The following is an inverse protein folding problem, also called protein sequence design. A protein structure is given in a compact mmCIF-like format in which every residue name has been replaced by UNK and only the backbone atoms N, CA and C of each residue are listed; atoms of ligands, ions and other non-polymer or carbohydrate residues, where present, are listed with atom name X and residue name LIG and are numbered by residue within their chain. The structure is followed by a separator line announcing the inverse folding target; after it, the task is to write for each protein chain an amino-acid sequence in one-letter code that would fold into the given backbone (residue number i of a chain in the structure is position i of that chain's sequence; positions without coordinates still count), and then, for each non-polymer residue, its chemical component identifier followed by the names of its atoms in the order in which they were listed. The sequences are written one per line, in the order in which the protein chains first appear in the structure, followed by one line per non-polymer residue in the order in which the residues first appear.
data_IF_775597708749
#
_entry.id   IF_775597708749
#
_cell.length_a   1.000
_cell.length_b   1.000
_cell.length_c   1.000
_cell.angle_alpha   90.00
_cell.angle_beta   90.00
_cell.angle_gamma   90.00
#
_symmetry.space_group_name_H-M   'P 1'
#
loop_
_entity.id
_entity.type
_entity.pdbx_description
1 polymer ?
#
# COMPACT_ATOMS: atom_id res chain seq x y z
N UNK A 1 15.15 -27.27 -12.21
CA UNK A 1 14.60 -27.48 -11.09
C UNK A 1 13.77 -25.92 -11.19
N UNK A 2 12.34 -26.23 -11.30
CA UNK A 2 10.95 -25.35 -11.01
C UNK A 2 10.89 -24.72 -10.08
N UNK A 3 11.59 -23.92 -9.20
CA UNK A 3 11.02 -23.37 -7.53
C UNK A 3 10.22 -22.91 -8.29
N UNK A 4 8.61 -23.11 -6.94
CA UNK A 4 7.62 -22.48 -6.76
C UNK A 4 6.99 -21.81 -5.66
N UNK A 5 7.53 -20.14 -5.55
CA UNK A 5 6.78 -19.75 -4.26
C UNK A 5 5.50 -20.42 -3.71
N UNK A 6 6.17 -20.06 -1.91
CA UNK A 6 4.60 -20.51 -1.21
C UNK A 6 3.10 -19.70 -1.28
N UNK A 7 2.35 -20.31 -1.34
CA UNK A 7 1.15 -19.45 -1.13
C UNK A 7 0.68 -18.36 -1.08
N UNK A 8 1.65 -17.91 0.01
CA UNK A 8 1.92 -16.55 0.80
C UNK A 8 2.36 -15.54 0.25
N UNK A 9 3.69 -15.84 -0.40
CA UNK A 9 4.23 -15.38 -1.53
C UNK A 9 3.95 -15.02 -2.82
N UNK A 10 2.96 -15.89 -3.45
CA UNK A 10 1.54 -15.77 -4.80
C UNK A 10 1.12 -14.76 -4.45
N UNK A 11 0.28 -14.69 -3.37
CA UNK A 11 -0.73 -13.46 -2.90
C UNK A 11 -0.63 -12.08 -2.33
N UNK A 12 0.76 -11.98 -2.08
CA UNK A 12 1.26 -10.92 -1.72
C UNK A 12 2.29 -10.60 -2.78
N UNK A 13 2.84 -11.15 -3.65
CA UNK A 13 3.11 -10.76 -5.03
C UNK A 13 1.83 -10.26 -6.49
N UNK A 14 0.76 -11.23 -6.35
CA UNK A 14 -0.49 -10.76 -7.03
C UNK A 14 -0.85 -9.34 -6.04
N UNK A 15 -1.04 -9.01 -4.89
CA UNK A 15 -1.50 -7.68 -4.75
C UNK A 15 0.16 -6.38 -4.99
N UNK A 16 1.30 -7.24 -5.20
CA UNK A 16 1.59 -5.97 -5.25
C UNK A 16 1.54 -5.53 -7.39
N UNK A 17 1.38 -6.62 -7.50
CA UNK A 17 0.93 -6.24 -9.72
C UNK A 17 -0.70 -5.95 -9.38
N UNK A 18 -1.39 -6.20 -8.62
CA UNK A 18 -2.33 -5.31 -9.05
C UNK A 18 -2.63 -3.69 -8.28
N UNK A 19 -1.84 -3.52 -7.37
CA UNK A 19 -1.51 -2.23 -6.69
C UNK A 19 -0.99 -1.37 -7.77
N UNK A 20 0.11 -1.63 -8.20
CA UNK A 20 0.89 -1.46 -9.82
C UNK A 20 -0.02 -1.36 -10.68
N UNK A 21 -0.67 -1.84 -11.56
CA UNK A 21 -1.58 -1.58 -12.29
C UNK A 21 -2.63 -0.53 -11.81
N UNK A 22 -3.10 -0.50 -10.89
CA UNK A 22 -3.76 0.62 -10.29
C UNK A 22 -3.01 1.75 -10.55
N UNK A 23 -1.72 1.94 -9.81
CA UNK A 23 -0.90 2.93 -10.11
C UNK A 23 -0.72 3.19 -11.46
N UNK A 24 -0.78 2.85 -12.56
CA UNK A 24 -0.91 2.92 -14.07
C UNK A 24 -2.06 3.32 -14.52
N UNK A 25 -3.55 3.11 -14.26
CA UNK A 25 -4.44 3.57 -14.34
C UNK A 25 -4.72 4.89 -13.64
N UNK A 26 -3.82 5.15 -12.34
CA UNK A 26 -4.04 6.73 -11.76
C UNK A 26 -3.14 7.49 -12.63
N UNK A 27 -2.21 6.76 -12.78
CA UNK A 27 -0.97 7.60 -14.09
C UNK A 27 -2.30 8.09 -14.96
N UNK A 28 -2.90 7.49 -15.92
CA UNK A 28 -3.84 8.40 -17.16
C UNK A 28 -4.96 9.27 -16.49
N UNK A 29 -5.48 8.74 -15.27
CA UNK A 29 -6.12 10.21 -14.89
C UNK A 29 -5.34 11.09 -14.60
N UNK A 30 -4.25 11.12 -13.87
CA UNK A 30 -3.29 12.72 -13.39
C UNK A 30 -3.24 12.82 -14.93
N UNK A 31 -2.46 12.51 -15.83
CA UNK A 31 -1.99 12.95 -17.21
C UNK A 31 -3.63 13.45 -17.84
N UNK A 32 -4.77 13.06 -17.68
CA UNK A 32 -5.75 13.91 -18.42
C UNK A 32 -5.96 15.06 -17.80
N UNK A 33 -5.67 14.91 -16.25
CA UNK A 33 -5.99 16.65 -15.51
C UNK A 33 -5.12 17.93 -16.26
N UNK A 34 -3.79 17.01 -16.46
CA UNK A 34 -2.36 17.92 -16.50
C UNK A 34 -3.18 18.22 -17.99
N UNK A 35 -3.14 17.84 -19.14
CA UNK A 35 -3.94 18.18 -20.18
C UNK A 35 -4.74 18.91 -20.07
N UNK A 36 -5.92 19.16 -19.28
CA UNK A 36 -6.88 19.96 -19.45
C UNK A 36 -7.43 21.08 -18.41
N UNK A 37 -6.36 21.31 -17.61
CA UNK A 37 -5.93 21.87 -16.27
C UNK A 37 -5.76 23.29 -17.16
N UNK A 38 -5.68 24.57 -16.92
CA UNK A 38 -5.33 25.56 -17.04
C UNK A 38 -3.66 26.07 -16.90
N UNK A 39 -3.49 25.65 -15.49
CA UNK A 39 -2.19 25.56 -15.22
C UNK A 39 -1.37 24.18 -15.08
N UNK A 40 -2.07 23.24 -16.06
CA UNK A 40 -1.36 21.96 -16.37
C UNK A 40 -1.31 21.26 -15.16
N UNK A 41 -1.86 21.82 -13.60
CA UNK A 41 -1.14 20.44 -12.59
C UNK A 41 -2.56 19.79 -12.59
N UNK A 42 -2.30 18.93 -12.14
CA UNK A 42 -3.17 17.23 -11.55
C UNK A 42 -3.92 17.86 -10.05
N UNK A 43 -4.97 17.65 -9.62
CA UNK A 43 -5.38 17.78 -8.57
C UNK A 43 -4.61 17.71 -7.15
N UNK A 44 -4.04 17.99 -6.07
CA UNK A 44 -3.14 17.59 -5.20
C UNK A 44 -3.00 16.06 -4.87
N UNK A 45 -4.60 15.40 -4.36
CA UNK A 45 -5.10 14.33 -4.09
C UNK A 45 -5.01 13.38 -5.00
N UNK A 46 -5.46 13.66 -6.33
CA UNK A 46 -4.81 12.81 -7.77
C UNK A 46 -3.42 12.32 -7.66
N UNK A 47 -2.79 13.33 -7.69
CA UNK A 47 -0.79 13.12 -7.65
C UNK A 47 -0.89 12.60 -6.58
N UNK A 48 -1.08 12.58 -5.20
CA UNK A 48 -0.74 11.60 -4.48
C UNK A 48 -1.21 10.61 -4.22
N UNK A 49 -2.30 10.04 -5.25
CA UNK A 49 -3.01 8.70 -4.74
C UNK A 49 -2.25 8.02 -6.32
N UNK A 50 -1.64 8.65 -7.27
CA UNK A 50 -0.64 7.74 -8.28
C UNK A 50 0.54 8.00 -7.25
N UNK A 51 1.40 8.61 -7.08
CA UNK A 51 2.76 8.48 -6.63
C UNK A 51 2.42 7.06 -4.84
N UNK A 52 1.62 7.40 -4.33
CA UNK A 52 1.38 6.85 -3.05
C UNK A 52 1.18 5.21 -3.60
N UNK A 53 0.53 4.89 -4.73
CA UNK A 53 -0.12 3.75 -5.62
C UNK A 53 1.18 3.06 -5.99
N UNK A 54 2.30 3.80 -7.13
CA UNK A 54 3.09 3.29 -7.17
C UNK A 54 4.57 2.83 -5.63
N UNK A 55 4.78 3.75 -4.66
CA UNK A 55 5.15 3.78 -3.85
C UNK A 55 4.73 2.23 -2.95
N UNK A 56 3.62 1.69 -2.78
CA UNK A 56 3.02 0.93 -2.18
C UNK A 56 3.31 -0.44 -2.68
N UNK A 57 3.04 -0.37 -4.38
CA UNK A 57 3.55 -1.29 -4.93
C UNK A 57 4.55 -1.89 -4.65
N UNK A 58 5.54 -1.19 -4.61
CA UNK A 58 7.40 -1.63 -4.21
C UNK A 58 7.46 -1.75 -3.19
N UNK A 59 6.58 -1.40 -2.01
CA UNK A 59 6.89 -1.96 -0.27
C UNK A 59 6.14 -3.17 -0.67
N UNK A 60 5.04 -3.46 -1.17
CA UNK A 60 4.19 -4.58 -0.90
C UNK A 60 5.52 -5.87 -1.67
N UNK A 61 5.91 -5.35 -3.02
CA UNK A 61 7.13 -6.33 -3.51
C UNK A 61 7.74 -6.72 -2.46
N UNK A 62 8.68 -5.95 -1.45
CA UNK A 62 8.77 -6.17 -0.28
C UNK A 62 8.67 -6.65 0.45
N UNK A 63 7.47 -6.91 1.11
CA UNK A 63 6.76 -7.82 1.94
C UNK A 63 6.54 -8.95 1.55
N UNK A 64 6.38 -9.53 0.05
CA UNK A 64 6.67 -10.75 -0.88
C UNK A 64 8.16 -11.00 -0.17
N UNK A 65 8.84 -10.23 -0.79
CA UNK A 65 10.37 -10.67 -0.43
C UNK A 65 10.59 -11.14 1.11
N UNK A 66 9.99 -10.78 1.99
CA UNK A 66 10.25 -10.72 3.39
C UNK A 66 9.29 -12.28 3.99
N UNK A 67 8.16 -12.66 3.25
CA UNK A 67 7.10 -13.44 3.20
C UNK A 67 8.12 -14.85 3.28
N UNK A 68 8.72 -14.91 1.48
CA UNK A 68 8.90 -15.82 0.72
C UNK A 68 10.29 -16.18 1.85
N UNK A 69 11.41 -16.02 2.32
CA UNK A 69 12.32 -15.74 3.43
C UNK A 69 12.04 -16.05 4.59
N UNK A 70 11.03 -15.86 4.99
CA UNK A 70 10.21 -16.07 6.78
C UNK A 70 10.11 -17.53 7.00
N UNK A 71 10.98 -17.82 8.19
CA UNK A 71 10.77 -19.12 8.85
C UNK A 71 9.16 -19.53 9.26
N UNK A 72 7.84 -18.28 9.23
CA UNK A 72 6.56 -18.06 9.81
C UNK A 72 6.02 -19.37 8.47
N UNK A 73 4.86 -19.95 9.97
CA UNK A 73 3.95 -20.67 9.07
C UNK A 73 3.31 -19.36 7.99
N UNK A 74 2.62 -20.50 6.88
CA UNK A 74 2.21 -19.19 6.03
C UNK A 74 1.02 -18.47 6.39
N UNK A 75 -0.11 -18.80 7.51
CA UNK A 75 -1.25 -18.18 7.65
C UNK A 75 -0.25 -16.80 8.69
N UNK A 76 0.83 -16.80 9.72
CA UNK A 76 1.12 -15.70 10.17
C UNK A 76 1.34 -14.64 8.96
N UNK A 77 2.43 -14.79 7.74
CA UNK A 77 2.99 -13.90 6.90
C UNK A 77 2.27 -13.94 6.59
N UNK A 78 0.89 -14.15 5.84
CA UNK A 78 -0.22 -13.63 5.11
C UNK A 78 -1.16 -12.73 6.05
N UNK A 79 -1.36 -13.20 7.27
CA UNK A 79 -2.04 -12.54 8.06
C UNK A 79 -1.17 -11.00 8.38
N UNK A 80 0.15 -10.95 8.70
CA UNK A 80 1.24 -10.01 8.63
C UNK A 80 1.10 -9.03 7.25
N UNK A 81 1.58 -9.39 6.48
CA UNK A 81 1.30 -9.05 5.08
C UNK A 81 -0.08 -8.26 4.58
N UNK A 82 -0.90 -9.16 5.00
CA UNK A 82 -2.47 -8.70 4.46
C UNK A 82 -2.65 -7.33 5.13
N UNK A 83 -2.49 -7.20 6.72
CA UNK A 83 -3.07 -6.48 7.38
C UNK A 83 -2.02 -4.79 6.52
N UNK A 84 -0.93 -5.11 6.16
CA UNK A 84 0.44 -4.05 5.85
C UNK A 84 -0.58 -3.19 4.64
N UNK A 85 -1.08 -4.44 3.96
CA UNK A 85 -1.23 -4.12 2.59
C UNK A 85 -3.16 -3.13 2.61
N UNK A 86 -3.43 -4.21 3.58
CA UNK A 86 -5.38 -3.64 3.68
C UNK A 86 -4.80 -2.12 3.59
N UNK A 87 -3.74 -1.46 4.92
CA UNK A 87 -3.93 -0.21 4.67
C UNK A 87 -3.43 0.76 3.60
N UNK A 88 -2.51 0.50 3.01
CA UNK A 88 -1.78 1.09 1.47
C UNK A 88 -3.11 0.68 0.45
N UNK A 89 -3.63 0.02 0.57
CA UNK A 89 -4.85 -0.10 -0.03
C UNK A 89 -6.17 1.30 0.27
N UNK A 90 -6.52 1.23 1.46
CA UNK A 90 -7.66 1.80 2.48
C UNK A 90 -6.70 3.34 2.20
N UNK A 91 -5.23 3.71 2.30
CA UNK A 91 -4.99 4.63 1.95
C UNK A 91 -4.86 5.17 0.97
N UNK A 92 -5.05 4.41 -0.24
CA UNK A 92 -4.50 4.95 -1.84
C UNK A 92 -6.40 5.04 -2.16
N UNK A 93 -7.12 4.22 -1.50
CA UNK A 93 -8.61 4.87 -2.01
C UNK A 93 -9.32 6.26 -1.56
N UNK A 94 -8.79 6.01 0.22
CA UNK A 94 -8.79 7.77 0.91
C UNK A 94 -8.23 9.24 -0.43
N UNK A 95 -7.26 8.59 -0.84
CA UNK A 95 -6.87 9.85 -1.73
C UNK A 95 -7.41 10.28 -2.77
N UNK A 96 -7.67 8.52 -3.61
CA UNK A 96 -8.51 8.40 -5.25
C UNK A 96 -10.45 9.12 -4.73
N UNK A 97 -10.41 8.93 -3.27
CA UNK A 97 -11.96 9.62 -2.81
C UNK A 97 -11.87 10.86 -2.91
N UNK A 98 -10.92 11.49 -2.46
CA UNK A 98 -10.79 13.23 -2.00
C UNK A 98 -10.41 13.78 -2.93
N UNK A 99 -9.53 13.02 -4.67
CA UNK A 99 -9.16 13.67 -5.58
C UNK A 99 -10.37 13.42 -6.54
N UNK A 100 -11.33 12.48 -6.47
CA UNK A 100 -12.63 13.10 -7.25
C UNK A 100 -14.05 14.11 -6.80
N UNK A 101 -13.73 13.74 -5.54
CA UNK A 101 -14.61 15.51 -4.47
C UNK A 101 -14.35 16.71 -4.54
N UNK A 102 -12.48 16.69 -5.49
CA UNK A 102 -11.85 17.30 -5.65
C UNK A 102 -11.88 18.86 -3.85
N UNK A 103 -11.59 17.64 -2.77
CA UNK A 103 -11.69 18.36 -1.82
C UNK A 103 -10.19 19.08 -1.62
N UNK A 104 -10.46 20.28 -1.16
CA UNK A 104 -8.81 21.28 -0.98
C UNK A 104 -8.64 21.45 0.91
N UNK A 105 -9.51 21.26 1.24
CA UNK A 105 -9.04 21.27 3.21
C UNK A 105 -8.30 19.78 3.26
N UNK A 106 -7.59 20.01 3.88
CA UNK A 106 -6.39 18.89 4.44
C UNK A 106 -7.23 18.38 5.48
N UNK A 107 -7.48 16.78 5.34
CA UNK A 107 -8.13 16.13 6.13
C UNK A 107 -7.54 16.10 7.39
N UNK A 108 -6.30 16.62 7.56
CA UNK A 108 -6.30 16.69 9.16
C UNK A 108 -6.31 18.28 9.53
N UNK A 109 -6.76 19.33 9.23
CA UNK A 109 -6.93 20.53 9.73
C UNK A 109 -8.37 20.29 10.49
N UNK A 110 -9.18 19.42 10.17
CA UNK A 110 -10.31 19.36 11.45
C UNK A 110 -10.85 17.70 11.57
N UNK A 111 -9.68 17.39 11.93
CA UNK A 111 -9.70 15.50 12.38
C UNK A 111 -10.74 15.09 13.22
N UNK A 112 -12.08 14.58 12.61
CA UNK A 112 -13.04 13.49 13.10
C UNK A 112 -12.41 12.44 14.22
N UNK A 113 -12.75 12.23 15.02
CA UNK A 113 -12.64 11.37 16.07
C UNK A 113 -12.52 9.49 14.92
N UNK A 114 -12.88 9.93 14.44
CA UNK A 114 -12.96 8.62 13.06
C UNK A 114 -11.78 8.66 12.54
N UNK A 115 -10.75 9.87 11.94
CA UNK A 115 -9.97 9.63 11.60
C UNK A 115 -8.46 9.37 12.57
N UNK A 116 -8.57 9.75 13.51
CA UNK A 116 -7.56 9.59 14.69
C UNK A 116 -7.21 8.12 14.94
N UNK A 117 -8.64 7.55 15.08
CA UNK A 117 -9.05 6.00 15.03
C UNK A 117 -8.21 5.43 14.20
N UNK A 118 -8.57 5.81 12.87
CA UNK A 118 -7.83 5.25 11.63
C UNK A 118 -6.56 5.62 11.47
N UNK A 119 -5.84 6.54 11.74
CA UNK A 119 -4.46 6.57 12.24
C UNK A 119 -3.46 5.86 13.14
N UNK A 120 -4.40 5.22 14.27
CA UNK A 120 -3.59 4.39 15.00
C UNK A 120 -3.46 3.37 14.82
N UNK A 121 -4.94 2.72 14.41
CA UNK A 121 -5.15 1.79 13.88
C UNK A 121 -3.98 1.03 12.43
N UNK A 122 -3.82 2.23 11.62
CA UNK A 122 -2.50 1.98 10.22
C UNK A 122 -1.25 2.09 10.47
N UNK A 123 -0.73 3.08 12.06
CA UNK A 123 0.38 3.11 12.52
C UNK A 123 0.89 1.65 13.04
N UNK A 124 -0.13 0.96 14.26
CA UNK A 124 0.00 0.08 14.56
C UNK A 124 -0.25 -1.55 13.55
N UNK A 125 -0.84 -0.94 12.70
CA UNK A 125 -1.20 -2.55 11.89
C UNK A 125 0.62 -2.14 10.67
N UNK A 126 0.24 -1.01 10.61
CA UNK A 126 2.17 -0.88 9.71
C UNK A 126 3.41 -1.86 9.93
N UNK A 127 3.51 -0.73 11.16
CA UNK A 127 4.91 -1.01 12.11
C UNK A 127 4.60 -2.73 12.51
N UNK A 128 3.73 -3.23 12.96
CA UNK A 128 3.38 -4.58 14.00
C UNK A 128 3.47 -5.51 12.50
N UNK A 129 2.54 -5.17 11.41
CA UNK A 129 2.48 -6.49 10.43
C UNK A 129 4.10 -6.42 9.77
N UNK A 130 5.07 -5.66 9.51
CA UNK A 130 6.23 -5.62 9.24
C UNK A 130 7.35 -5.99 10.26
N UNK A 131 7.04 -5.78 11.37
CA UNK A 131 7.73 -6.32 12.31
C UNK A 131 7.65 -7.64 12.38
N UNK A 132 6.50 -8.07 12.40
CA UNK A 132 6.52 -9.33 12.73
C UNK A 132 7.07 -10.34 11.11
N UNK A 133 7.14 -10.28 10.24
CA UNK A 133 7.40 -10.51 8.93
C UNK A 133 9.18 -10.06 9.10
N UNK A 134 9.49 -9.13 9.74
CA UNK A 134 11.01 -9.13 9.88
C UNK A 134 11.64 -10.17 10.77
N UNK A 135 11.41 -9.77 11.58
CA UNK A 135 11.21 -11.32 12.99
C UNK A 135 11.39 -12.82 12.56
N UNK A 136 10.53 -13.21 11.00
CA UNK A 136 10.26 -14.41 10.75
C UNK A 136 11.45 -14.40 9.43
N UNK A 137 12.20 -13.44 8.30
CA UNK A 137 13.33 -13.10 7.78
C UNK A 137 14.32 -13.70 8.84
N UNK A 138 14.46 -12.97 10.14
CA UNK A 138 15.82 -13.00 10.72
C UNK A 138 15.85 -14.59 11.65
N UNK A 139 14.24 -14.92 12.01
CA UNK A 139 14.56 -16.43 12.31
C UNK A 139 14.85 -17.29 11.24
N UNK A 140 14.59 -17.46 9.89
CA UNK A 140 14.75 -18.11 9.07
C UNK A 140 16.10 -17.95 8.26
N UNK A 141 16.82 -16.37 8.40
CA UNK A 141 18.04 -16.59 7.73
C UNK A 141 18.92 -16.10 8.61
N UNK A 142 18.93 -16.08 9.69
CA UNK A 142 20.04 -15.80 10.29
C UNK A 142 20.34 -16.09 11.86
N UNK A 143 19.13 -16.75 12.05
CA UNK A 143 19.41 -17.69 13.34
C UNK A 143 19.25 -19.20 13.09
#
# INVERSE_FOLDING_TARGET
MTYTPGLDTKITLLAAGLIFLLALVLGVWKYRQIMTAEDHRAHPYVDIAHRAALLYSFATLLLAVFVELSAWPTWINLTAAGVVVFFFVAAILGYIAHGARRDTVNQFENPGRSLEVAMVLLIAGEIGGFAVLLAGFVAGQLL
#
